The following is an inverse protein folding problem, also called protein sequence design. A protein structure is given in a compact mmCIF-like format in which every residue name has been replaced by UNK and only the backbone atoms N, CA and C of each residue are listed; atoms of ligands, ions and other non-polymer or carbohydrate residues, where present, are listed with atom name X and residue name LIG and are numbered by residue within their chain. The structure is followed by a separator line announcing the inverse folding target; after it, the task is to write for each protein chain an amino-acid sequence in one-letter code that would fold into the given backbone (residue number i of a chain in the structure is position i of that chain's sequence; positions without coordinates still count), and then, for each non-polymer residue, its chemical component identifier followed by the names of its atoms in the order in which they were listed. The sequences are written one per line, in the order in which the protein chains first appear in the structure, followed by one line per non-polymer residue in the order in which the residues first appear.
data_IF_363116005561
#
_entry.id   IF_363116005561
#
_cell.length_a   1.000
_cell.length_b   1.000
_cell.length_c   1.000
_cell.angle_alpha   90.00
_cell.angle_beta   90.00
_cell.angle_gamma   90.00
#
_symmetry.space_group_name_H-M   'P 1'
#
loop_
_entity.id
_entity.type
_entity.pdbx_description
1 polymer ?
#
# COMPACT_ATOMS: atom_id res chain seq x y z
N UNK A 1 -10.40 35.06 62.09
CA UNK A 1 -11.73 34.62 62.39
C UNK A 1 -12.54 34.69 61.00
N UNK A 2 -13.32 34.01 60.43
CA UNK A 2 -14.06 33.81 59.30
C UNK A 2 -15.66 35.00 59.29
N UNK A 3 -16.50 35.21 58.19
CA UNK A 3 -17.28 33.89 57.86
C UNK A 3 -17.82 33.84 56.65
N UNK A 4 -18.17 32.73 56.56
CA UNK A 4 -18.79 32.32 55.30
C UNK A 4 -20.22 32.41 55.96
N UNK A 5 -21.39 31.68 54.83
CA UNK A 5 -22.05 32.46 53.76
C UNK A 5 -23.87 32.92 53.96
N UNK A 6 -25.03 32.60 53.61
CA UNK A 6 -25.76 31.97 53.65
C UNK A 6 -26.38 31.49 52.26
N UNK A 7 -26.96 30.04 52.58
CA UNK A 7 -27.43 29.33 51.42
C UNK A 7 -29.27 29.53 51.99
N UNK A 8 -30.35 30.12 51.04
CA UNK A 8 -31.66 29.63 50.90
C UNK A 8 -32.01 28.69 49.56
N UNK A 9 -33.05 28.01 49.85
CA UNK A 9 -33.48 26.97 49.17
C UNK A 9 -34.81 27.26 48.64
N UNK A 10 -35.00 26.54 47.15
CA UNK A 10 -36.32 26.42 46.27
C UNK A 10 -37.51 27.01 46.53
N UNK A 11 -38.10 27.15 45.39
CA UNK A 11 -39.73 26.59 45.29
C UNK A 11 -39.88 26.23 43.48
N UNK A 12 -40.68 25.01 43.99
CA UNK A 12 -41.20 24.73 42.54
C UNK A 12 -42.76 25.24 42.53
N UNK A 13 -43.17 25.90 41.09
CA UNK A 13 -44.26 25.13 40.02
C UNK A 13 -44.10 25.12 38.84
N UNK A 14 -45.71 24.20 38.60
CA UNK A 14 -45.50 23.54 37.41
C UNK A 14 -46.98 24.42 36.37
N UNK A 15 -47.03 24.71 35.40
CA UNK A 15 -47.38 24.28 34.12
C UNK A 15 -47.85 24.04 33.14
N UNK A 16 -48.80 23.37 32.03
CA UNK A 16 -48.69 22.66 31.27
C UNK A 16 -49.16 23.78 30.01
N UNK A 17 -48.75 22.87 28.36
CA UNK A 17 -49.91 22.46 27.39
C UNK A 17 -50.02 23.69 26.52
N UNK A 18 -50.29 22.84 24.96
CA UNK A 18 -50.76 23.56 24.03
C UNK A 18 -49.76 23.93 22.87
N UNK A 19 -49.58 23.78 21.61
CA UNK A 19 -49.87 23.04 20.43
C UNK A 19 -50.17 23.79 19.22
N UNK A 20 -49.47 23.76 18.28
CA UNK A 20 -50.04 24.27 16.77
C UNK A 20 -50.70 25.92 16.65
N UNK A 21 -49.73 26.55 15.25
CA UNK A 21 -50.17 26.73 14.65
C UNK A 21 -49.16 27.11 13.17
N UNK A 22 -50.36 26.81 11.63
CA UNK A 22 -50.00 26.43 10.79
C UNK A 22 -49.51 27.51 10.16
N UNK A 23 -49.13 27.43 8.50
CA UNK A 23 -49.13 27.79 7.33
C UNK A 23 -49.14 26.89 6.44
N UNK A 24 -50.11 27.39 5.18
CA UNK A 24 -50.15 26.79 4.14
C UNK A 24 -49.56 27.72 2.95
N UNK A 25 -49.27 27.09 1.86
CA UNK A 25 -49.54 27.41 0.76
C UNK A 25 -48.35 26.91 -0.72
N UNK A 26 -49.77 27.22 -1.35
CA UNK A 26 -49.26 25.84 -2.80
C UNK A 26 -48.79 25.99 -4.04
N UNK A 27 -48.27 25.87 -5.07
CA UNK A 27 -48.27 25.85 -6.79
C UNK A 27 -47.75 24.60 -7.14
N UNK A 28 -48.71 23.90 -7.64
CA UNK A 28 -49.60 24.06 -9.08
C UNK A 28 -48.48 24.41 -9.84
N UNK A 29 -47.86 24.04 -11.17
CA UNK A 29 -48.68 23.23 -12.56
C UNK A 29 -47.66 22.45 -13.03
N UNK A 30 -48.35 20.94 -13.19
CA UNK A 30 -49.04 20.51 -14.37
C UNK A 30 -48.10 20.19 -15.41
N UNK A 31 -48.15 19.46 -16.71
CA UNK A 31 -48.53 18.44 -17.46
C UNK A 31 -47.21 18.08 -18.31
N UNK A 32 -47.22 16.35 -18.86
CA UNK A 32 -47.86 16.17 -19.31
C UNK A 32 -46.98 14.30 -19.66
N UNK A 33 -47.98 13.65 -20.11
CA UNK A 33 -47.12 12.12 -20.70
C UNK A 33 -46.62 11.53 -21.91
N UNK A 34 -45.64 10.37 -21.81
CA UNK A 34 -46.12 9.52 -22.72
C UNK A 34 -45.30 8.39 -22.53
N UNK A 35 -46.28 7.29 -22.26
CA UNK A 35 -45.58 6.24 -22.86
C UNK A 35 -45.68 5.84 -24.26
N UNK A 36 -44.64 5.45 -24.80
CA UNK A 36 -45.00 4.54 -26.13
C UNK A 36 -43.94 2.90 -25.84
N UNK A 37 -44.64 1.77 -26.15
CA UNK A 37 -44.15 0.73 -26.24
C UNK A 37 -43.85 0.46 -28.04
N UNK A 38 -43.11 0.39 -28.99
CA UNK A 38 -43.05 -0.77 -29.88
C UNK A 38 -42.53 -1.49 -30.63
N UNK A 39 -42.61 -2.49 -30.95
CA UNK A 39 -41.75 -3.93 -31.36
C UNK A 39 -41.63 -3.70 -33.53
N UNK A 40 -40.24 -4.33 -33.55
CA UNK A 40 -40.46 -5.25 -35.36
C UNK A 40 -39.71 -4.91 -36.07
N UNK A 41 -38.58 -4.74 -36.35
CA UNK A 41 -38.16 -5.77 -37.83
C UNK A 41 -36.97 -6.17 -38.24
N UNK A 42 -36.35 -7.19 -38.22
CA UNK A 42 -36.12 -7.83 -39.44
C UNK A 42 -35.33 -8.02 -40.37
N UNK A 43 -34.27 -8.30 -40.42
CA UNK A 43 -33.50 -8.78 -41.97
C UNK A 43 -33.05 -7.78 -42.64
N UNK A 44 -30.94 -7.75 -42.65
CA UNK A 44 -30.50 -8.41 -43.84
C UNK A 44 -29.34 -8.79 -43.83
N UNK A 45 -29.28 -10.21 -44.74
CA UNK A 45 -28.70 -11.27 -44.88
C UNK A 45 -27.85 -10.64 -46.45
N UNK A 46 -26.32 -10.93 -46.69
CA UNK A 46 -25.77 -11.22 -47.65
C UNK A 46 -24.17 -10.99 -47.37
N UNK A 47 -23.35 -12.56 -47.33
CA UNK A 47 -23.55 -13.39 -47.95
C UNK A 47 -22.41 -13.44 -49.47
N UNK A 48 -21.02 -13.61 -49.18
CA UNK A 48 -20.22 -14.38 -50.28
C UNK A 48 -18.83 -14.01 -50.03
N UNK A 49 -18.15 -14.88 -49.64
CA UNK A 49 -17.67 -16.48 -50.01
C UNK A 49 -16.36 -15.75 -51.62
N UNK A 50 -14.88 -15.98 -51.06
CA UNK A 50 -14.31 -16.95 -52.32
C UNK A 50 -12.63 -16.60 -51.62
N UNK A 51 -11.80 -17.77 -50.98
CA UNK A 51 -11.17 -18.55 -51.45
C UNK A 51 -9.73 -18.91 -52.65
N UNK A 52 -9.07 -19.04 -51.22
CA UNK A 52 -7.48 -19.73 -52.04
C UNK A 52 -6.54 -18.67 -52.60
N UNK A 53 -5.55 -18.96 -52.27
CA UNK A 53 -4.69 -19.35 -52.88
C UNK A 53 -3.24 -19.35 -52.46
N UNK A 54 -3.22 -20.92 -51.60
CA UNK A 54 -1.27 -21.30 -51.20
C UNK A 54 -0.46 -21.26 -52.70
N UNK A 55 0.60 -20.94 -52.64
CA UNK A 55 1.82 -21.84 -53.19
C UNK A 55 3.46 -21.28 -52.90
N UNK A 56 3.77 -22.36 -52.46
CA UNK A 56 5.05 -22.70 -52.15
C UNK A 56 6.30 -22.63 -53.40
N UNK A 57 7.37 -21.69 -53.38
CA UNK A 57 8.48 -22.97 -54.04
C UNK A 57 9.80 -21.80 -53.77
N UNK A 58 10.29 -23.13 -53.69
CA UNK A 58 12.03 -23.00 -53.34
C UNK A 58 12.90 -22.37 -54.55
N UNK A 59 13.99 -21.79 -54.33
CA UNK A 59 15.00 -21.59 -55.27
C UNK A 59 16.31 -20.39 -54.55
N UNK A 60 17.12 -21.51 -54.79
CA UNK A 60 18.66 -20.89 -54.33
C UNK A 60 19.02 -21.36 -55.68
N UNK A 61 20.18 -20.20 -56.02
CA UNK A 61 21.51 -20.36 -56.34
C UNK A 61 22.42 -19.31 -56.12
N UNK A 62 23.34 -19.87 -55.54
CA UNK A 62 25.12 -19.47 -55.69
C UNK A 62 25.79 -18.03 -56.30
N UNK A 63 26.47 -16.93 -55.69
CA UNK A 63 27.60 -16.72 -56.27
C UNK A 63 27.61 -15.13 -56.47
N UNK A 64 28.16 -14.47 -55.78
CA UNK A 64 29.52 -13.17 -55.61
C UNK A 64 29.99 -12.49 -54.89
N UNK A 65 30.95 -12.39 -54.22
CA UNK A 65 31.54 -11.65 -53.32
C UNK A 65 31.86 -10.13 -53.85
N UNK A 66 31.80 -9.25 -52.54
CA UNK A 66 32.61 -7.69 -52.59
C UNK A 66 31.91 -6.77 -52.22
N UNK A 67 31.86 -6.20 -50.90
CA UNK A 67 32.32 -4.76 -50.28
C UNK A 67 31.47 -4.78 -48.72
N UNK A 68 33.05 -4.01 -48.58
CA UNK A 68 32.65 -3.22 -46.87
C UNK A 68 31.93 -2.60 -46.58
N UNK A 69 30.62 -2.27 -45.66
CA UNK A 69 30.05 -1.88 -45.02
C UNK A 69 29.90 -2.18 -43.55
N UNK A 70 30.98 -1.90 -42.53
CA UNK A 70 30.43 -2.37 -41.00
C UNK A 70 29.14 -1.44 -40.82
N UNK A 71 28.11 -1.95 -40.53
CA UNK A 71 26.65 -1.79 -40.23
C UNK A 71 27.04 -2.16 -38.75
N UNK A 72 27.70 -1.58 -37.49
CA UNK A 72 27.58 -2.17 -36.25
C UNK A 72 26.37 -1.00 -35.83
N UNK A 73 25.08 -2.41 -35.65
CA UNK A 73 24.32 -2.20 -34.73
C UNK A 73 24.14 -1.76 -33.26
N UNK A 74 23.83 -0.80 -33.47
CA UNK A 74 24.08 -0.48 -31.08
C UNK A 74 23.97 -1.37 -30.84
N UNK A 75 24.58 -1.86 -29.70
CA UNK A 75 24.56 -2.70 -28.82
C UNK A 75 23.18 -2.43 -27.77
N UNK A 76 22.64 -4.17 -27.63
CA UNK A 76 21.52 -3.57 -26.33
C UNK A 76 22.07 -2.94 -25.15
N UNK A 77 20.85 -2.02 -24.68
CA UNK A 77 21.58 -0.90 -24.27
C UNK A 77 21.17 -2.09 -21.95
N UNK A 78 22.26 -1.83 -21.82
CA UNK A 78 21.75 -3.22 -20.54
C UNK A 78 20.63 -2.77 -19.80
N UNK A 79 20.34 -3.68 -19.73
CA UNK A 79 18.80 -4.09 -18.83
C UNK A 79 18.93 -3.72 -17.61
N UNK A 80 17.68 -2.95 -17.19
CA UNK A 80 17.56 -2.01 -16.04
C UNK A 80 17.90 -3.22 -14.72
N UNK A 81 18.40 -3.22 -13.72
CA UNK A 81 19.04 -4.10 -12.70
C UNK A 81 17.89 -4.95 -12.36
N UNK A 82 17.69 -5.68 -12.02
CA UNK A 82 16.65 -6.65 -11.46
C UNK A 82 16.25 -5.45 -10.19
N UNK A 83 15.37 -4.88 -10.47
CA UNK A 83 14.14 -3.95 -9.23
C UNK A 83 14.46 -5.47 -8.52
N UNK A 84 15.14 -5.43 -7.29
CA UNK A 84 15.19 -6.03 -5.98
C UNK A 84 13.97 -5.97 -5.57
N UNK A 85 13.02 -6.81 -5.71
CA UNK A 85 11.37 -7.46 -5.39
C UNK A 85 11.87 -7.67 -4.22
N UNK A 86 12.59 -7.00 -3.14
CA UNK A 86 12.50 -7.56 -1.99
C UNK A 86 11.91 -8.13 -0.86
N UNK A 87 11.38 -9.02 -1.57
CA UNK A 87 10.53 -10.43 -0.43
C UNK A 87 9.40 -9.99 0.91
N UNK A 88 8.57 -9.04 -0.28
CA UNK A 88 7.19 -8.37 0.39
C UNK A 88 6.28 -9.94 -0.01
N UNK A 89 6.10 -10.61 -0.57
CA UNK A 89 5.33 -11.43 -1.85
C UNK A 89 5.51 -12.79 -0.52
N UNK A 90 5.77 -13.15 0.52
CA UNK A 90 5.86 -13.91 1.13
C UNK A 90 5.70 -14.57 2.58
N UNK A 91 4.94 -13.47 3.18
CA UNK A 91 4.71 -13.38 4.56
C UNK A 91 2.64 -13.12 4.66
N UNK A 92 2.20 -12.29 3.23
CA UNK A 92 1.18 -12.45 3.15
C UNK A 92 1.09 -12.12 1.39
N UNK A 93 0.20 -12.98 0.74
CA UNK A 93 0.45 -13.40 -0.66
C UNK A 93 -0.42 -11.78 -1.00
N UNK A 94 0.60 -11.45 -2.03
CA UNK A 94 0.09 -10.31 -2.80
C UNK A 94 -0.23 -8.49 -2.34
N UNK A 95 -0.07 -8.90 -0.86
CA UNK A 95 -1.09 -7.51 -0.38
C UNK A 95 -2.29 -8.29 0.54
N UNK A 96 -2.61 -7.38 0.87
CA UNK A 96 -4.42 -7.29 1.91
C UNK A 96 -5.01 -6.48 1.32
N UNK A 97 -6.91 -7.07 1.07
CA UNK A 97 -7.42 -6.51 0.73
C UNK A 97 -9.09 -6.18 1.25
N UNK A 98 -9.45 -5.33 1.04
CA UNK A 98 -11.18 -5.46 1.68
C UNK A 98 -11.75 -4.59 1.58
N UNK A 99 -13.12 -4.38 1.67
CA UNK A 99 -14.21 -3.37 2.29
C UNK A 99 -13.88 -2.76 3.48
N UNK A 100 -13.79 -1.08 3.58
CA UNK A 100 -13.46 -0.38 4.78
C UNK A 100 -14.17 0.69 4.52
N UNK A 101 -15.14 1.38 5.29
CA UNK A 101 -16.32 2.49 5.59
C UNK A 101 -14.99 3.76 5.94
N UNK A 102 -14.94 4.42 5.04
CA UNK A 102 -13.85 6.30 5.20
C UNK A 102 -15.54 6.97 5.02
N UNK A 103 -14.70 7.55 6.51
CA UNK A 103 -15.49 8.94 6.54
C UNK A 103 -14.97 10.00 5.51
N UNK A 104 -16.39 10.71 5.01
CA UNK A 104 -15.90 11.75 3.94
C UNK A 104 -16.09 12.74 4.51
N UNK A 105 -17.49 13.27 4.94
CA UNK A 105 -17.94 14.46 5.59
C UNK A 105 -19.38 14.74 6.12
N UNK A 106 -19.63 15.67 6.80
CA UNK A 106 -21.02 15.83 7.43
C UNK A 106 -22.28 15.28 6.63
N UNK A 107 -22.10 15.99 5.35
CA UNK A 107 -23.09 15.57 4.59
C UNK A 107 -23.04 13.91 3.96
N UNK A 108 -22.07 13.39 3.78
CA UNK A 108 -21.59 12.07 2.92
C UNK A 108 -21.71 11.16 4.20
N UNK A 109 -21.29 11.08 4.92
CA UNK A 109 -21.42 10.17 6.26
C UNK A 109 -20.18 9.05 5.55
N UNK A 110 -20.13 8.26 6.37
CA UNK A 110 -19.17 6.92 5.88
C UNK A 110 -19.50 6.44 4.83
N UNK A 111 -18.76 6.16 3.94
CA UNK A 111 -18.54 5.54 2.21
C UNK A 111 -17.78 4.40 2.50
N UNK A 112 -18.50 3.04 1.70
CA UNK A 112 -17.79 2.01 1.61
C UNK A 112 -16.73 2.22 0.43
N UNK A 113 -15.30 1.55 0.84
CA UNK A 113 -14.56 1.99 -0.34
C UNK A 113 -13.50 0.57 -0.13
N UNK A 114 -13.17 0.29 -1.16
CA UNK A 114 -12.43 -0.85 -1.10
C UNK A 114 -10.76 -0.55 -1.02
N UNK A 115 -10.10 -1.09 -0.38
CA UNK A 115 -9.13 -1.10 0.21
C UNK A 115 -7.92 -2.16 0.11
N UNK A 116 -6.72 -2.00 -0.41
CA UNK A 116 -5.45 -2.37 -0.84
C UNK A 116 -4.49 -2.14 0.40
N UNK A 117 -3.79 -3.35 1.09
CA UNK A 117 -2.21 -2.76 1.76
C UNK A 117 -1.81 -3.76 0.71
N UNK A 118 -0.37 -3.13 0.28
CA UNK A 118 0.78 -3.56 -0.28
C UNK A 118 1.80 -2.91 -0.40
N UNK A 119 3.08 -3.50 -0.46
CA UNK A 119 4.60 -2.62 -0.71
C UNK A 119 4.29 -1.66 0.74
N UNK A 120 4.09 -1.76 2.44
CA UNK A 120 3.55 -0.30 3.14
C UNK A 120 2.43 0.90 2.65
N UNK A 121 2.24 0.84 1.38
CA UNK A 121 1.00 1.66 1.11
C UNK A 121 -0.42 1.50 1.24
N UNK A 122 -1.27 1.98 1.93
CA UNK A 122 -2.77 1.46 1.76
C UNK A 122 -3.28 2.52 0.76
N UNK A 123 -3.76 1.92 -0.01
CA UNK A 123 -4.49 2.45 -1.13
C UNK A 123 -5.85 1.84 -1.26
N UNK A 124 -7.10 3.26 -1.94
CA UNK A 124 -8.13 2.87 -1.61
C UNK A 124 -8.99 3.21 -2.70
N UNK A 125 -9.84 2.63 -3.13
CA UNK A 125 -10.29 2.82 -4.24
C UNK A 125 -12.62 2.79 -4.07
N UNK A 126 -12.70 4.07 -5.22
CA UNK A 126 -14.44 3.90 -5.43
C UNK A 126 -14.93 2.80 -6.01
N UNK A 127 -15.83 2.11 -5.10
CA UNK A 127 -16.73 1.10 -5.84
C UNK A 127 -18.18 1.03 -6.33
N UNK A 128 -18.35 2.42 -6.38
CA UNK A 128 -19.38 3.22 -6.60
C UNK A 128 -19.08 3.97 -7.50
N UNK A 129 -20.15 3.97 -8.50
CA UNK A 129 -19.73 5.45 -9.65
C UNK A 129 -18.73 5.17 -10.96
N UNK A 130 -18.92 5.91 -11.58
CA UNK A 130 -17.75 6.17 -12.98
C UNK A 130 -16.48 5.84 -12.70
N UNK A 131 -16.15 5.86 -11.67
CA UNK A 131 -14.70 5.18 -11.79
C UNK A 131 -14.25 4.22 -10.72
N UNK A 132 -15.66 3.69 -10.79
CA UNK A 132 -15.56 2.16 -9.97
C UNK A 132 -14.59 1.48 -10.37
N UNK A 133 -13.40 0.44 -9.05
CA UNK A 133 -13.08 -0.44 -9.83
C UNK A 133 -13.94 -1.83 -9.55
N UNK A 134 -13.52 -2.60 -10.79
CA UNK A 134 -13.60 -4.25 -10.66
C UNK A 134 -13.04 -4.86 -9.84
N UNK A 135 -13.70 -5.34 -8.95
CA UNK A 135 -13.19 -6.32 -8.00
C UNK A 135 -13.95 -7.09 -8.07
N UNK A 136 -12.71 -8.84 -8.77
CA UNK A 136 -13.06 -9.86 -8.94
C UNK A 136 -11.80 -10.91 -8.51
N UNK A 137 -12.38 -12.10 -8.00
CA UNK A 137 -11.26 -12.93 -7.49
C UNK A 137 -9.77 -13.42 -8.26
N UNK A 138 -9.76 -13.40 -9.31
CA UNK A 138 -8.61 -13.43 -10.09
C UNK A 138 -7.83 -12.68 -9.88
N UNK A 139 -8.61 -11.01 -9.51
CA UNK A 139 -7.72 -9.88 -9.56
C UNK A 139 -6.94 -9.69 -7.92
N UNK A 140 -7.48 -10.29 -7.34
CA UNK A 140 -7.47 -10.86 -6.19
C UNK A 140 -6.42 -11.81 -5.44
N UNK A 141 -5.84 -12.60 -6.95
CA UNK A 141 -4.99 -13.77 -6.56
C UNK A 141 -3.97 -13.54 -5.60
N UNK A 142 -3.54 -14.10 -4.47
CA UNK A 142 -2.67 -13.44 -3.68
C UNK A 142 -3.15 -13.23 -2.49
N UNK A 143 -3.95 -12.13 -2.63
CA UNK A 143 -4.17 -11.06 -1.41
C UNK A 143 -5.17 -11.72 -0.35
N UNK A 144 -5.07 -11.70 1.10
CA UNK A 144 -5.50 -12.02 1.77
C UNK A 144 -6.88 -10.93 2.44
N UNK A 145 -8.02 -11.44 1.92
CA UNK A 145 -9.04 -10.63 1.63
C UNK A 145 -10.06 -10.18 3.26
N UNK A 146 -10.02 -9.41 3.90
CA UNK A 146 -10.73 -9.13 5.37
C UNK A 146 -12.57 -8.78 5.06
N UNK A 147 -13.21 -9.47 5.93
CA UNK A 147 -14.32 -8.82 5.91
C UNK A 147 -15.31 -9.89 4.95
N UNK A 148 -16.45 -10.05 5.95
CA UNK A 148 -17.88 -10.56 4.83
C UNK A 148 -18.22 -9.77 3.28
N UNK A 149 -18.30 -8.41 4.00
CA UNK A 149 -18.72 -7.37 2.62
C UNK A 149 -17.97 -7.47 1.27
N UNK A 150 -16.14 -8.06 1.64
CA UNK A 150 -15.19 -8.06 0.93
C UNK A 150 -15.63 -8.70 -0.28
N UNK A 151 -15.88 -10.50 0.43
CA UNK A 151 -16.27 -11.63 -0.08
C UNK A 151 -17.38 -11.22 -1.17
N UNK A 152 -18.48 -11.01 -0.22
CA UNK A 152 -20.05 -10.28 -1.60
C UNK A 152 -19.43 -9.40 -2.70
N UNK A 153 -18.53 -8.81 -2.52
CA UNK A 153 -18.51 -7.93 -3.64
C UNK A 153 -17.58 -8.50 -4.47
N UNK A 154 -16.50 -9.51 -4.03
CA UNK A 154 -15.95 -9.98 -5.09
C UNK A 154 -17.13 -11.11 -5.53
N UNK A 155 -18.10 -11.66 -4.96
CA UNK A 155 -18.56 -12.92 -5.54
C UNK A 155 -19.22 -12.38 -6.48
N UNK A 156 -19.95 -10.61 -6.48
CA UNK A 156 -20.96 -10.73 -7.22
C UNK A 156 -20.45 -9.96 -8.85
N UNK A 157 -19.26 -10.06 -8.56
CA UNK A 157 -18.07 -9.88 -10.18
C UNK A 157 -17.80 -10.78 -10.34
N UNK A 158 -17.85 -12.50 -10.01
CA UNK A 158 -17.32 -13.21 -11.06
C UNK A 158 -17.66 -13.43 -12.77
N UNK A 159 -18.81 -12.87 -12.84
CA UNK A 159 -19.14 -13.65 -14.12
C UNK A 159 -18.89 -11.94 -14.95
N UNK A 160 -18.30 -11.01 -14.22
CA UNK A 160 -18.22 -10.16 -15.04
C UNK A 160 -16.30 -10.16 -15.94
N UNK A 161 -15.93 -10.48 -16.71
CA UNK A 161 -14.91 -10.61 -17.37
C UNK A 161 -14.97 -9.68 -18.37
N UNK A 162 -14.43 -8.33 -17.79
CA UNK A 162 -14.65 -7.09 -19.16
C UNK A 162 -12.80 -7.55 -19.10
N UNK A 163 -12.24 -7.85 -20.37
CA UNK A 163 -11.00 -8.01 -20.34
C UNK A 163 -10.25 -6.69 -20.68
N UNK A 164 -11.29 -5.37 -20.66
CA UNK A 164 -10.60 -4.37 -20.76
C UNK A 164 -9.97 -3.09 -19.56
N UNK A 165 -10.50 -3.77 -18.56
CA UNK A 165 -10.21 -2.49 -17.50
C UNK A 165 -9.34 -3.07 -16.50
N UNK A 166 -8.03 -4.02 -16.71
CA UNK A 166 -6.77 -4.20 -16.09
C UNK A 166 -6.17 -2.94 -16.08
N UNK A 167 -6.23 -2.02 -16.71
CA UNK A 167 -5.01 -0.69 -16.91
C UNK A 167 -5.57 0.49 -16.93
N UNK A 168 -6.69 0.47 -16.12
CA UNK A 168 -7.02 1.56 -15.46
C UNK A 168 -7.08 1.69 -13.72
N UNK A 169 -6.77 1.02 -12.97
CA UNK A 169 -6.71 0.87 -11.63
C UNK A 169 -5.97 2.50 -10.94
N UNK A 170 -6.48 3.64 -10.90
CA UNK A 170 -6.53 4.98 -10.27
C UNK A 170 -6.74 4.85 -9.36
N UNK A 171 -5.62 4.77 -8.09
CA UNK A 171 -6.40 4.37 -6.58
C UNK A 171 -6.87 5.92 -6.34
N UNK A 172 -7.99 6.13 -5.96
CA UNK A 172 -8.62 7.35 -5.39
C UNK A 172 -7.70 8.30 -4.47
N UNK A 173 -7.09 7.35 -3.27
CA UNK A 173 -5.80 8.21 -2.20
C UNK A 173 -4.95 6.51 -1.82
N UNK A 174 -3.59 7.62 -1.73
CA UNK A 174 -2.75 6.78 -1.04
C UNK A 174 -2.26 6.57 0.69
N UNK A 175 -1.88 6.26 0.84
CA UNK A 175 -1.38 6.26 2.45
C UNK A 175 -0.17 5.77 2.65
N UNK A 176 1.10 6.47 2.88
CA UNK A 176 2.04 5.83 3.25
C UNK A 176 2.29 5.30 4.94
N UNK A 177 2.43 4.08 4.58
CA UNK A 177 2.19 3.46 6.46
C UNK A 177 3.74 3.82 7.17
N UNK A 178 4.57 3.90 6.51
CA UNK A 178 5.77 4.18 7.41
C UNK A 178 6.24 5.38 7.90
N UNK A 179 5.32 6.29 7.51
CA UNK A 179 5.18 7.93 8.46
C UNK A 179 3.80 7.69 8.61
N UNK A 180 3.32 6.54 8.57
CA UNK A 180 2.03 7.10 9.67
C UNK A 180 2.10 6.29 11.07
N UNK A 181 0.53 6.86 11.90
CA UNK A 181 0.64 6.53 13.25
C UNK A 181 -1.46 5.91 12.50
N UNK A 182 -1.08 4.49 13.80
CA UNK A 182 -3.03 3.96 13.76
C UNK A 182 -3.15 4.38 15.15
N UNK A 183 -4.43 4.63 15.35
CA UNK A 183 -5.15 5.25 16.81
C UNK A 183 -6.73 3.93 16.10
N UNK A 184 -6.73 3.14 17.33
CA UNK A 184 -8.28 2.57 17.62
C UNK A 184 -8.85 3.24 18.36
N UNK A 185 -10.50 3.29 18.28
CA UNK A 185 -10.96 3.99 18.86
C UNK A 185 -11.52 2.81 20.52
N UNK A 186 -11.75 3.89 21.57
CA UNK A 186 -11.85 2.96 22.61
C UNK A 186 -13.28 2.86 22.70
N UNK A 187 -14.14 3.31 22.52
CA UNK A 187 -15.37 3.25 22.47
C UNK A 187 -16.46 2.86 21.59
N UNK A 188 -15.60 2.87 20.52
CA UNK A 188 -16.43 1.68 19.04
C UNK A 188 -15.38 0.36 18.64
N UNK A 189 -15.94 -0.45 18.88
CA UNK A 189 -14.86 -1.84 18.38
C UNK A 189 -15.01 -1.99 17.07
N UNK A 190 -15.40 -1.17 15.90
CA UNK A 190 -15.11 -1.31 14.64
C UNK A 190 -14.52 -0.19 14.32
N UNK A 191 -14.28 1.14 14.74
CA UNK A 191 -13.45 2.36 14.27
C UNK A 191 -11.97 2.29 14.94
N UNK A 192 -11.33 2.78 13.92
CA UNK A 192 -9.81 3.20 14.13
C UNK A 192 -9.83 4.17 13.30
N UNK A 193 -8.34 4.99 13.39
CA UNK A 193 -7.98 6.01 12.36
C UNK A 193 -6.51 6.14 11.80
N UNK A 194 -5.77 6.21 10.69
CA UNK A 194 -4.53 6.71 10.32
C UNK A 194 -4.42 8.35 10.07
N UNK A 195 -3.39 8.49 10.78
CA UNK A 195 -3.01 9.76 11.09
C UNK A 195 -1.31 9.95 10.02
N UNK A 196 -1.71 10.52 8.62
CA UNK A 196 -0.50 10.98 8.01
C UNK A 196 0.01 12.50 8.29
N UNK A 197 1.19 12.93 8.33
CA UNK A 197 1.41 14.02 9.19
C UNK A 197 0.26 15.10 8.78
N UNK A 198 0.10 15.11 7.11
CA UNK A 198 -0.91 15.97 6.82
C UNK A 198 -2.32 15.63 6.89
N UNK A 199 -2.99 14.13 6.98
CA UNK A 199 -4.50 14.13 6.94
C UNK A 199 -4.62 12.99 7.61
N UNK A 200 -6.40 12.97 8.06
CA UNK A 200 -6.43 11.79 9.27
C UNK A 200 -7.61 11.22 8.14
N UNK A 201 -7.28 9.91 8.63
CA UNK A 201 -8.10 9.11 8.06
C UNK A 201 -9.08 8.36 8.68
N UNK A 202 -10.16 8.54 8.63
CA UNK A 202 -11.37 7.60 9.71
C UNK A 202 -12.12 6.66 9.22
N UNK A 203 -11.65 5.38 9.49
CA UNK A 203 -12.19 4.35 9.31
C UNK A 203 -12.88 3.28 9.94
N UNK A 204 -13.66 2.62 9.88
CA UNK A 204 -14.49 1.78 10.64
C UNK A 204 -14.30 0.48 9.33
N UNK A 205 -14.61 -0.45 10.31
CA UNK A 205 -14.40 -2.44 9.89
C UNK A 205 -16.30 -2.48 10.08
N UNK A 206 -15.97 -3.60 9.53
CA UNK A 206 -18.11 -4.19 9.25
C UNK A 206 -18.18 -4.96 10.77
N UNK A 207 -17.28 -6.06 11.30
CA UNK A 207 -17.18 -6.31 12.65
C UNK A 207 -16.17 -5.79 12.81
N UNK A 208 -16.11 -6.58 14.93
CA UNK A 208 -14.88 -6.41 15.52
C UNK A 208 -13.77 -6.78 14.84
N UNK A 209 -14.25 -8.27 14.51
CA UNK A 209 -12.91 -9.25 14.45
C UNK A 209 -11.82 -8.71 12.96
N UNK A 210 -13.07 -7.97 12.01
CA UNK A 210 -12.27 -7.11 10.76
C UNK A 210 -11.84 -5.85 10.97
N UNK A 211 -11.73 -5.17 12.60
CA UNK A 211 -11.10 -4.27 12.52
C UNK A 211 -9.68 -4.62 13.54
N UNK A 212 -9.58 -5.56 14.21
CA UNK A 212 -8.86 -6.39 14.84
C UNK A 212 -7.81 -7.04 13.71
N UNK A 213 -8.13 -7.66 12.69
CA UNK A 213 -7.44 -8.22 11.32
C UNK A 213 -6.83 -6.72 10.59
N UNK A 214 -7.51 -5.95 10.64
CA UNK A 214 -6.61 -4.89 9.61
C UNK A 214 -5.95 -4.14 10.53
N UNK A 215 -6.08 -3.49 11.64
CA UNK A 215 -5.21 -2.86 12.58
C UNK A 215 -3.67 -3.64 12.58
N UNK A 216 -3.98 -5.16 13.03
CA UNK A 216 -2.51 -6.37 12.68
C UNK A 216 -2.21 -6.04 11.78
N UNK A 217 -3.04 -6.20 10.78
CA UNK A 217 -2.40 -6.43 9.29
C UNK A 217 -1.38 -5.13 9.39
N UNK A 218 -2.15 -3.66 9.68
CA UNK A 218 -1.51 -2.54 8.96
C UNK A 218 -0.16 -2.13 10.33
N UNK A 219 -0.09 -2.86 11.81
CA UNK A 219 0.98 -2.94 12.47
C UNK A 219 1.94 -3.95 11.87
N UNK A 220 1.40 -4.94 11.60
CA UNK A 220 3.05 -5.64 10.63
C UNK A 220 3.20 -5.57 10.06
N UNK A 221 2.92 -4.68 9.18
CA UNK A 221 3.52 -3.88 7.77
C UNK A 221 4.07 -2.63 8.49
N UNK A 222 3.94 -2.36 9.19
CA UNK A 222 4.73 -0.92 9.99
C UNK A 222 5.88 -1.09 10.16
N UNK A 223 5.85 -2.63 11.42
CA UNK A 223 6.83 -2.94 12.22
C UNK A 223 8.15 -3.86 10.86
N UNK A 224 7.65 -4.23 9.86
CA UNK A 224 8.32 -4.20 8.53
C UNK A 224 9.74 -3.51 8.05
N UNK A 225 9.05 -2.43 8.51
CA UNK A 225 10.07 -0.90 7.85
C UNK A 225 10.73 -0.56 9.97
N UNK A 226 11.86 -1.52 10.08
CA UNK A 226 13.29 -0.81 10.60
C UNK A 226 12.84 0.77 10.68
N UNK A 227 12.71 1.43 11.97
CA UNK A 227 12.45 2.63 12.41
C UNK A 227 13.63 2.63 13.58
N UNK A 228 14.57 2.46 12.87
CA UNK A 228 15.85 3.00 14.14
C UNK A 228 15.15 4.02 14.79
N UNK A 229 15.20 3.71 16.36
CA UNK A 229 14.52 5.00 16.88
C UNK A 229 15.25 6.16 17.16
N UNK A 230 15.11 7.40 17.43
CA UNK A 230 15.87 8.27 17.70
C UNK A 230 16.51 8.36 18.16
N UNK A 231 16.11 7.69 19.56
CA UNK A 231 17.47 7.27 20.24
C UNK A 231 18.41 6.20 20.24
N UNK A 232 18.16 5.07 19.09
CA UNK A 232 19.67 4.12 18.33
C UNK A 232 19.89 4.90 17.73
N UNK A 233 19.04 5.84 16.68
CA UNK A 233 19.96 6.62 15.79
C UNK A 233 20.99 7.51 16.01
N UNK A 234 21.31 8.20 17.57
CA UNK A 234 21.88 8.88 18.31
C UNK A 234 22.58 8.37 19.33
N UNK A 235 22.50 7.10 19.69
CA UNK A 235 23.31 6.16 20.44
C UNK A 235 24.53 6.57 20.14
N UNK A 236 25.80 6.39 21.19
CA UNK A 236 27.27 6.36 20.75
C UNK A 236 27.09 5.27 19.82
N UNK A 237 27.34 4.45 19.01
CA UNK A 237 27.92 3.41 18.14
C UNK A 237 28.87 3.17 19.05
N UNK A 238 29.05 1.91 19.91
CA UNK A 238 29.91 1.17 20.99
C UNK A 238 30.36 0.70 19.83
N UNK A 239 31.79 1.15 20.25
CA UNK A 239 32.69 0.01 18.79
C UNK A 239 32.80 -1.18 19.22
N UNK A 240 32.49 -1.89 18.46
CA UNK A 240 32.19 -3.46 18.27
C UNK A 240 33.57 -4.14 18.06
N UNK A 241 33.61 -4.36 19.47
CA UNK A 241 35.16 -4.62 19.73
C UNK A 241 35.17 -6.25 19.11
N UNK A 242 35.79 -6.54 17.99
CA UNK A 242 35.80 -8.00 17.77
C UNK A 242 36.94 -8.81 18.21
N UNK A 243 35.96 -9.70 19.11
CA UNK A 243 36.47 -11.05 20.16
C UNK A 243 37.36 -11.71 18.79
N UNK A 244 38.64 -12.22 19.40
CA UNK A 244 39.84 -13.21 18.96
C UNK A 244 39.74 -14.38 19.86
N UNK A 245 39.06 -14.53 20.39
CA UNK A 245 39.13 -15.50 21.35
C UNK A 245 38.91 -16.83 20.87
N UNK A 246 37.85 -17.32 19.93
CA UNK A 246 37.65 -18.40 19.51
C UNK A 246 38.72 -18.78 18.72
N UNK A 247 39.42 -17.75 17.90
CA UNK A 247 40.90 -17.86 16.96
C UNK A 247 41.80 -18.13 17.93
N UNK A 248 42.70 -18.00 18.96
CA UNK A 248 43.29 -18.12 19.96
C UNK A 248 42.87 -19.46 20.46
N UNK A 249 41.80 -19.95 20.89
CA UNK A 249 41.76 -21.34 21.37
C UNK A 249 41.47 -22.42 20.19
N UNK A 250 41.52 -22.29 19.01
CA UNK A 250 41.98 -23.13 17.88
C UNK A 250 43.11 -23.15 17.41
N UNK A 251 44.23 -22.22 17.54
CA UNK A 251 45.36 -22.43 17.33
C UNK A 251 46.18 -22.84 18.55
N UNK A 252 45.93 -22.67 19.64
CA UNK A 252 46.56 -23.07 20.88
C UNK A 252 45.93 -24.95 20.87
N UNK A 253 45.05 -25.70 20.37
CA UNK A 253 44.95 -26.66 20.02
C UNK A 253 45.59 -27.34 18.94
N UNK A 254 46.20 -26.66 17.98
CA UNK A 254 46.83 -27.32 17.29
C UNK A 254 48.16 -26.68 17.51
N UNK A 255 48.87 -26.45 18.74
CA UNK A 255 50.17 -26.31 19.53
C UNK A 255 51.01 -25.06 18.62
N UNK A 256 50.31 -24.35 18.15
CA UNK A 256 50.48 -22.91 17.41
C UNK A 256 51.87 -22.44 18.73
N UNK A 257 52.83 -21.95 17.97
CA UNK A 257 53.39 -20.87 19.25
C UNK A 257 52.91 -19.52 19.43
N UNK A 258 53.13 -19.09 20.42
CA UNK A 258 51.97 -17.90 21.31
C UNK A 258 52.69 -16.94 20.55
N UNK A 259 53.55 -16.38 19.96
CA UNK A 259 53.97 -15.39 19.18
C UNK A 259 53.43 -15.25 17.98
N UNK A 260 53.13 -16.43 16.74
CA UNK A 260 52.22 -16.32 15.92
C UNK A 260 50.69 -16.64 16.11
N UNK A 261 50.32 -16.49 17.59
CA UNK A 261 48.76 -16.66 17.79
C UNK A 261 48.60 -14.92 17.99
N UNK A 262 49.54 -14.23 18.84
CA UNK A 262 49.57 -12.90 19.25
C UNK A 262 49.57 -12.08 17.74
N UNK A 263 50.56 -12.52 16.50
CA UNK A 263 50.39 -11.76 15.63
C UNK A 263 49.53 -12.08 14.79
N UNK A 264 49.15 -13.29 14.84
CA UNK A 264 47.16 -13.58 13.73
C UNK A 264 45.85 -13.04 14.68
N UNK A 265 46.32 -12.82 15.73
CA UNK A 265 45.09 -11.78 16.65
C UNK A 265 45.46 -10.21 16.34
N UNK A 266 46.50 -9.85 16.36
CA UNK A 266 46.92 -8.02 15.71
C UNK A 266 46.42 -8.29 14.72
N UNK A 267 46.93 -9.09 13.81
CA UNK A 267 46.69 -9.01 12.40
C UNK A 267 44.71 -9.03 12.17
N UNK A 268 44.21 -9.68 12.76
CA UNK A 268 42.77 -9.12 12.70
C UNK A 268 41.98 -8.27 13.43
N UNK A 269 42.73 -8.09 14.35
CA UNK A 269 42.06 -6.95 15.24
C UNK A 269 42.64 -5.35 13.86
N UNK A 270 43.56 -5.29 13.48
CA UNK A 270 44.45 -4.44 12.30
C UNK A 270 43.13 -3.81 11.04
N UNK A 271 43.15 -5.25 10.66
CA UNK A 271 42.29 -5.44 9.68
C UNK A 271 40.92 -4.78 9.88
N UNK A 272 40.34 -5.15 11.25
CA UNK A 272 38.92 -4.81 11.39
C UNK A 272 38.90 -3.23 11.51
N UNK A 273 39.74 -3.02 12.25
CA UNK A 273 40.46 -1.60 12.59
C UNK A 273 40.09 -0.79 11.14
N UNK A 274 40.93 -1.26 10.56
CA UNK A 274 40.83 -0.29 8.98
C UNK A 274 39.11 -0.58 8.04
N UNK A 275 38.58 -2.10 8.29
CA UNK A 275 37.35 -1.77 7.94
C UNK A 275 36.48 -0.92 8.64
N UNK A 276 36.51 -0.60 9.64
CA UNK A 276 35.70 0.29 10.77
C UNK A 276 35.77 1.85 10.19
N UNK A 277 37.29 2.09 10.45
CA UNK A 277 37.64 3.36 9.65
C UNK A 277 37.11 3.64 8.18
N UNK A 278 36.79 2.74 7.59
CA UNK A 278 35.86 2.67 6.22
C UNK A 278 34.69 3.09 6.36
N UNK A 279 33.91 2.22 6.88
CA UNK A 279 32.63 2.24 6.88
C UNK A 279 32.45 3.57 7.99
N UNK A 280 33.11 4.17 8.88
CA UNK A 280 32.66 5.46 9.82
C UNK A 280 33.07 6.84 8.98
N UNK A 281 33.93 6.27 7.75
CA UNK A 281 34.45 7.75 6.65
C UNK A 281 32.95 7.43 5.37
N UNK A 282 32.60 6.61 4.77
CA UNK A 282 31.33 6.53 4.42
C UNK A 282 30.00 7.20 5.05
N UNK A 283 29.89 7.12 6.33
CA UNK A 283 28.93 7.01 6.76
C UNK A 283 28.93 8.74 6.75
N UNK A 284 30.17 9.21 6.86
CA UNK A 284 30.87 10.60 7.38
C UNK A 284 30.10 11.61 5.86
N UNK A 285 31.14 10.81 4.99
CA UNK A 285 30.62 11.24 2.99
C UNK A 285 29.13 11.20 3.23
N UNK A 286 28.48 10.13 3.36
CA UNK A 286 26.50 10.32 3.23
C UNK A 286 26.04 11.18 4.07
N UNK A 287 26.75 11.59 5.43
CA UNK A 287 25.14 12.42 6.14
C UNK A 287 26.07 14.15 5.17
N UNK A 288 27.21 13.77 5.09
CA UNK A 288 27.42 15.40 4.49
C UNK A 288 26.46 15.66 2.77
N UNK A 289 27.12 14.30 2.30
CA UNK A 289 25.89 14.45 1.01
C UNK A 289 24.24 14.88 0.83
N UNK A 290 23.34 14.64 2.33
CA UNK A 290 22.12 14.73 2.49
C UNK A 290 22.15 16.06 3.28
N UNK A 291 22.92 16.42 3.47
CA UNK A 291 22.93 18.15 4.53
C UNK A 291 23.23 18.48 2.82
N UNK A 292 24.06 18.74 2.24
CA UNK A 292 24.31 19.51 0.88
C UNK A 292 22.80 19.44 -0.02
N UNK A 293 22.25 18.24 -0.09
CA UNK A 293 20.91 18.09 -0.97
C UNK A 293 19.48 19.00 0.20
N UNK A 294 19.69 18.92 1.03
CA UNK A 294 18.96 19.54 1.88
C UNK A 294 19.03 21.11 1.79
N UNK A 295 20.07 21.59 1.20
CA UNK A 295 20.59 23.32 1.18
C UNK A 295 19.95 23.67 -0.64
N UNK A 296 19.47 22.61 -1.30
CA UNK A 296 19.48 22.73 -2.74
C UNK A 296 17.63 22.78 -2.83
#
# INVERSE_FOLDING_TARGET
MPPHPPVTTVTTTSSSGSSFRSNSVRSTVQILCQSDQNQNNQHRRSSSVDLNRMSQRNGTPLGREVSKALNLAPAPAPAPPPQVDVKINNIVGNGISGVLYKWVNYGKGWKPRWFVLQDGVLSYYKIHGPDKIVVSQETERGSKVIGEESLRLISRHRNSISRHSQNRRKPFGEVHLKVSSIRESRSDDKRFSIFTGTKRLHLRAEARDDRVAWVEALQAVKDMFPRMSNSELMAPMDNVAVSTEKLRQRLMQERVNELAIQDSEQIMKSEFSALQNHLVLLKQKQSLLIDTLRQL
#
